data_IF_682021802393
#
_entry.id   IF_682021802393
#
_cell.length_a   1.000
_cell.length_b   1.000
_cell.length_c   1.000
_cell.angle_alpha   90.00
_cell.angle_beta   90.00
_cell.angle_gamma   90.00
#
_symmetry.space_group_name_H-M   'P 1'
#
loop_
_entity.id
_entity.type
_entity.pdbx_description
1 polymer ?
#
# COMPACT_ATOMS: atom_id res chain seq x y z
N UNK A 1 -24.39 6.55 27.45
CA UNK A 1 -23.56 6.45 25.81
C UNK A 1 -22.67 5.07 25.83
N UNK A 2 -23.81 4.20 24.54
CA UNK A 2 -22.73 3.06 24.56
C UNK A 2 -21.29 3.05 24.43
N UNK A 3 -20.29 1.80 24.55
CA UNK A 3 -19.09 1.97 24.60
C UNK A 3 -18.65 2.12 22.85
N UNK A 4 -19.26 1.90 21.87
CA UNK A 4 -19.32 1.88 20.53
C UNK A 4 -19.44 3.04 20.03
N UNK A 5 -20.39 4.14 20.59
CA UNK A 5 -20.43 5.45 20.30
C UNK A 5 -19.30 6.86 21.24
N UNK A 6 -18.84 6.26 22.65
CA UNK A 6 -17.49 6.91 22.86
C UNK A 6 -16.43 6.52 21.85
N UNK A 7 -16.23 5.16 21.46
CA UNK A 7 -14.84 4.70 20.70
C UNK A 7 -14.62 5.79 19.11
N UNK A 8 -16.12 5.62 18.89
CA UNK A 8 -16.41 6.04 17.57
C UNK A 8 -16.21 7.76 17.40
N UNK A 9 -16.83 8.70 18.44
CA UNK A 9 -16.48 9.98 18.65
C UNK A 9 -14.84 10.18 19.35
N UNK A 10 -14.15 9.19 19.75
CA UNK A 10 -13.03 9.78 19.80
C UNK A 10 -11.74 9.49 19.08
N UNK A 11 -12.32 8.60 18.20
CA UNK A 11 -11.18 8.42 16.97
C UNK A 11 -11.60 9.53 15.92
N UNK A 12 -12.97 10.16 15.93
CA UNK A 12 -13.46 11.42 15.02
C UNK A 12 -12.76 12.59 15.34
N UNK A 13 -13.58 12.61 16.33
CA UNK A 13 -12.41 13.81 17.14
C UNK A 13 -10.78 13.91 17.09
N UNK A 14 -10.12 12.94 16.66
CA UNK A 14 -8.70 12.77 16.71
C UNK A 14 -8.13 12.53 14.82
N UNK A 15 -9.73 12.68 14.23
CA UNK A 15 -8.99 12.54 12.32
C UNK A 15 -9.69 11.37 11.84
N UNK A 16 -10.03 10.65 12.22
CA UNK A 16 -10.39 9.63 11.66
C UNK A 16 -11.62 10.52 11.10
N UNK A 17 -12.18 9.76 9.80
CA UNK A 17 -12.91 10.09 8.97
C UNK A 17 -13.70 9.01 8.92
N UNK A 18 -13.94 7.89 9.18
CA UNK A 18 -15.24 7.17 9.21
C UNK A 18 -14.13 6.10 10.44
N UNK A 19 -15.49 5.22 11.59
CA UNK A 19 -14.83 4.40 12.32
C UNK A 19 -15.96 3.14 11.88
N UNK A 20 -15.81 1.36 12.10
CA UNK A 20 -16.74 0.94 12.07
C UNK A 20 -16.18 -0.26 12.94
N UNK A 21 -16.93 -1.38 13.54
CA UNK A 21 -16.82 -2.23 14.62
C UNK A 21 -17.31 -3.87 13.49
N UNK A 22 -16.14 -4.48 13.57
CA UNK A 22 -16.61 -5.85 13.28
C UNK A 22 -16.29 -6.98 14.43
N UNK A 23 -16.98 -7.95 14.38
CA UNK A 23 -17.01 -9.24 15.09
C UNK A 23 -16.53 -10.82 14.61
N UNK A 24 -16.44 -11.33 15.54
CA UNK A 24 -15.79 -13.08 15.06
C UNK A 24 -17.20 -13.66 13.88
N UNK A 25 -18.20 -13.43 14.36
CA UNK A 25 -19.35 -13.78 13.49
C UNK A 25 -19.40 -13.08 11.84
N UNK A 26 -19.32 -11.71 12.31
CA UNK A 26 -18.88 -10.68 10.73
C UNK A 26 -17.81 -11.06 9.92
N UNK A 27 -16.88 -11.88 10.33
CA UNK A 27 -15.44 -12.09 9.54
C UNK A 27 -15.32 -13.39 9.31
N UNK A 28 -16.15 -14.83 9.87
CA UNK A 28 -16.59 -15.61 9.64
C UNK A 28 -16.25 -16.31 8.30
N UNK A 29 -15.94 -17.65 7.88
CA UNK A 29 -15.45 -18.14 6.65
C UNK A 29 -14.43 -17.15 5.60
N UNK A 30 -13.88 -15.88 6.21
CA UNK A 30 -13.07 -15.53 5.50
C UNK A 30 -11.60 -16.46 5.40
N UNK A 31 -10.27 -15.59 5.08
CA UNK A 31 -8.74 -16.10 4.89
C UNK A 31 -8.25 -15.87 5.95
N UNK A 32 -7.61 -16.70 6.65
CA UNK A 32 -6.63 -16.59 8.08
C UNK A 32 -6.19 -15.24 8.56
N UNK A 33 -5.72 -14.41 7.05
CA UNK A 33 -6.06 -12.85 7.84
C UNK A 33 -7.33 -11.93 8.09
N UNK A 34 -8.49 -12.75 8.33
CA UNK A 34 -9.60 -12.02 8.95
C UNK A 34 -9.60 -12.79 10.31
N UNK A 35 -8.86 -13.47 10.95
CA UNK A 35 -9.31 -14.28 12.36
C UNK A 35 -8.70 -13.42 13.31
N UNK A 36 -9.31 -12.76 14.24
CA UNK A 36 -8.97 -12.00 15.70
C UNK A 36 -8.21 -12.22 16.48
N UNK A 37 -8.23 -13.84 16.49
CA UNK A 37 -8.14 -14.58 17.68
C UNK A 37 -6.45 -14.53 17.90
N UNK A 38 -5.92 -14.79 16.36
CA UNK A 38 -4.49 -14.68 16.31
C UNK A 38 -3.79 -13.32 16.56
N UNK A 39 -4.35 -11.96 17.22
CA UNK A 39 -3.99 -10.87 17.38
C UNK A 39 -4.33 -11.03 18.81
N UNK A 40 -5.51 -11.25 19.26
CA UNK A 40 -5.26 -11.49 20.34
C UNK A 40 -6.55 -12.68 20.98
N UNK A 41 -5.92 -13.57 21.53
CA UNK A 41 -6.82 -14.84 21.60
C UNK A 41 -8.43 -15.11 22.48
N UNK A 42 -8.39 -13.64 22.84
CA UNK A 42 -9.71 -13.33 23.96
C UNK A 42 -10.64 -12.28 23.18
N UNK A 43 -10.07 -12.45 21.66
CA UNK A 43 -10.84 -10.88 20.81
C UNK A 43 -12.17 -11.69 20.67
N UNK A 44 -13.04 -10.52 21.28
CA UNK A 44 -14.70 -10.71 20.36
C UNK A 44 -14.72 -9.76 19.32
N UNK A 45 -14.33 -8.98 18.96
CA UNK A 45 -14.53 -7.84 18.17
C UNK A 45 -13.71 -6.86 17.48
N UNK A 46 -13.29 -6.24 16.65
CA UNK A 46 -12.43 -5.45 15.84
C UNK A 46 -13.16 -3.87 15.72
N UNK A 47 -12.31 -2.82 16.00
CA UNK A 47 -12.33 -1.76 15.41
C UNK A 47 -11.58 -1.34 14.02
N UNK A 48 -12.21 -0.85 13.15
CA UNK A 48 -11.44 0.46 12.22
C UNK A 48 -11.58 1.07 12.03
N UNK A 49 -10.79 1.91 11.62
CA UNK A 49 -10.87 3.65 11.25
C UNK A 49 -9.94 3.72 10.26
N UNK A 50 -10.26 4.94 9.30
CA UNK A 50 -9.44 5.32 8.10
C UNK A 50 -8.93 7.11 8.16
N UNK A 51 -7.62 7.33 8.16
CA UNK A 51 -7.05 8.54 8.32
C UNK A 51 -6.62 8.73 6.91
N UNK A 52 -7.01 10.31 6.59
CA UNK A 52 -6.50 11.24 5.22
C UNK A 52 -5.44 11.45 5.04
N UNK A 53 -4.79 10.74 3.48
CA UNK A 53 -3.23 11.67 2.83
C UNK A 53 -3.71 12.79 2.68
N UNK A 54 -2.81 13.37 2.54
CA UNK A 54 -3.06 14.90 1.87
C UNK A 54 -2.84 14.55 0.15
N UNK A 55 -4.04 14.99 -0.13
CA UNK A 55 -4.14 14.93 -2.13
C UNK A 55 -3.22 15.96 -2.63
N UNK A 56 -2.96 16.84 -1.99
CA UNK A 56 -2.36 17.99 -2.74
C UNK A 56 -0.87 17.47 -2.54
N UNK A 57 -0.10 16.47 -2.05
CA UNK A 57 0.99 15.94 -2.03
C UNK A 57 0.94 14.81 -3.01
N UNK A 58 0.20 14.44 -2.88
CA UNK A 58 -0.27 13.43 -3.75
C UNK A 58 -0.07 13.40 -5.46
N UNK A 59 -1.26 15.28 -5.20
CA UNK A 59 -1.18 15.38 -7.43
C UNK A 59 0.94 15.82 -7.35
N UNK A 60 1.54 16.51 -6.24
CA UNK A 60 2.64 17.12 -6.55
C UNK A 60 3.82 15.46 -6.84
N UNK A 61 3.76 14.68 -6.30
CA UNK A 61 4.23 13.33 -6.47
C UNK A 61 3.64 12.75 -7.78
N UNK A 62 2.59 12.79 -8.07
CA UNK A 62 2.01 11.52 -9.62
C UNK A 62 2.54 12.96 -10.43
N UNK A 63 2.69 14.18 -10.25
CA UNK A 63 3.49 15.34 -11.75
C UNK A 63 4.69 14.90 -11.67
N UNK A 64 5.38 13.95 -10.63
CA UNK A 64 6.95 14.40 -10.72
C UNK A 64 7.78 15.47 -9.74
N UNK A 65 6.84 16.20 -9.41
CA UNK A 65 7.32 17.62 -8.59
C UNK A 65 7.58 17.85 -7.46
N UNK A 66 7.37 16.94 -6.69
CA UNK A 66 8.20 17.12 -5.21
C UNK A 66 7.58 15.56 -4.81
N UNK A 67 8.87 14.39 -4.21
CA UNK A 67 9.02 13.10 -3.96
C UNK A 67 8.28 13.39 -2.78
N UNK A 68 9.05 13.82 -1.62
CA UNK A 68 9.58 14.19 -0.15
C UNK A 68 8.22 14.30 0.58
N UNK A 69 7.56 15.31 0.08
CA UNK A 69 6.07 15.62 0.80
C UNK A 69 5.24 14.62 0.81
N UNK A 70 5.05 13.79 0.17
CA UNK A 70 3.96 12.69 -0.34
C UNK A 70 4.29 11.30 0.82
N UNK A 71 5.91 11.38 0.35
CA UNK A 71 6.35 10.33 1.26
C UNK A 71 6.15 10.71 3.20
N UNK A 72 6.80 11.74 3.49
CA UNK A 72 6.68 12.22 4.31
C UNK A 72 5.23 12.30 5.05
N UNK A 73 4.24 12.82 4.37
CA UNK A 73 2.76 12.53 4.61
C UNK A 73 2.21 11.20 4.67
N UNK A 74 2.51 9.65 4.21
CA UNK A 74 2.39 8.88 3.84
C UNK A 74 2.94 8.01 5.33
N UNK A 75 4.43 8.23 5.50
CA UNK A 75 5.05 8.10 6.79
C UNK A 75 4.71 8.79 7.92
N UNK A 76 3.59 9.81 8.12
CA UNK A 76 3.30 10.47 9.10
C UNK A 76 1.96 9.98 9.34
N UNK A 77 1.19 9.94 8.33
CA UNK A 77 -0.44 9.21 9.23
C UNK A 77 -0.42 7.79 9.07
N UNK A 78 0.56 7.30 8.74
CA UNK A 78 0.10 5.59 9.33
C UNK A 78 1.14 5.44 10.74
N UNK A 79 2.33 6.56 10.77
CA UNK A 79 2.37 6.50 12.67
C UNK A 79 1.45 7.05 13.37
N UNK A 80 0.39 7.97 12.56
CA UNK A 80 -0.90 8.31 13.41
C UNK A 80 -2.27 7.37 13.28
N UNK A 81 -2.02 6.55 12.79
CA UNK A 81 -2.76 5.01 12.70
C UNK A 81 -2.53 4.52 14.19
N UNK A 82 -0.79 4.03 13.93
CA UNK A 82 -0.45 3.45 14.79
C UNK A 82 -0.72 3.57 16.18
N UNK A 83 0.15 5.22 16.67
CA UNK A 83 -0.32 6.02 17.78
C UNK A 83 -1.62 5.90 18.97
N UNK A 84 -2.80 6.19 17.57
CA UNK A 84 -3.98 6.55 17.20
C UNK A 84 -4.45 5.19 17.86
N UNK A 85 -4.18 3.99 17.62
CA UNK A 85 -4.62 2.25 18.06
C UNK A 85 -4.06 2.43 19.14
N UNK A 86 -2.67 3.00 19.79
CA UNK A 86 -2.43 2.35 20.85
C UNK A 86 -3.12 3.11 21.80
N UNK A 87 -3.55 4.32 21.62
CA UNK A 87 -3.91 5.73 23.20
C UNK A 87 -5.61 4.90 22.60
N UNK A 88 -6.12 4.73 22.14
CA UNK A 88 -7.15 3.58 21.98
C UNK A 88 -7.33 1.93 22.72
N UNK A 89 -5.99 1.68 22.53
CA UNK A 89 -5.91 0.34 23.73
C UNK A 89 -6.30 0.60 25.14
N UNK A 90 -4.96 1.73 25.05
CA UNK A 90 -5.13 2.43 26.58
C UNK A 90 -6.37 2.54 27.19
N UNK A 91 -7.48 3.28 26.34
CA UNK A 91 -8.69 3.80 26.98
C UNK A 91 -9.57 2.43 26.91
N UNK A 92 -9.50 1.11 26.15
CA UNK A 92 -10.18 0.06 26.49
C UNK A 92 -9.54 -0.26 27.55
N UNK A 93 -8.58 -0.48 28.16
CA UNK A 93 -7.79 -1.09 29.03
C UNK A 93 -8.04 -0.37 30.51
N UNK A 94 -8.67 0.84 30.32
CA UNK A 94 -8.67 1.39 31.61
C UNK A 94 -10.11 1.40 31.79
N UNK A 95 -11.01 0.78 30.81
CA UNK A 95 -12.50 0.46 30.91
C UNK A 95 -12.80 -1.41 31.51
N UNK A 96 -11.38 -2.18 31.49
CA UNK A 96 -11.04 -3.47 31.98
C UNK A 96 -11.09 -4.40 30.54
N UNK A 97 -10.91 -3.58 29.17
CA UNK A 97 -11.28 -4.70 28.65
C UNK A 97 -9.65 -5.00 27.83
N UNK A 98 -9.51 -6.33 27.37
CA UNK A 98 -7.83 -6.63 26.53
C UNK A 98 -8.21 -6.07 25.03
N UNK A 99 -7.55 -5.28 25.02
CA UNK A 99 -7.09 -5.06 23.29
C UNK A 99 -5.32 -4.89 23.00
N UNK A 100 -5.51 -5.26 21.46
CA UNK A 100 -4.24 -5.27 20.81
C UNK A 100 -4.46 -4.82 19.10
N UNK A 101 -3.34 -4.52 18.36
CA UNK A 101 -3.57 -4.14 17.49
C UNK A 101 -2.76 -5.10 16.38
N UNK A 102 -2.59 -5.50 15.50
CA UNK A 102 -1.78 -6.43 14.55
C UNK A 102 -0.21 -5.60 14.49
N UNK A 103 0.84 -6.21 14.36
CA UNK A 103 1.98 -5.79 13.91
C UNK A 103 1.82 -4.56 13.32
N UNK A 104 3.22 -3.74 13.39
CA UNK A 104 3.01 -2.72 12.33
C UNK A 104 3.33 -2.86 10.83
N UNK A 105 2.36 -2.45 9.96
CA UNK A 105 2.47 -2.48 8.05
C UNK A 105 4.22 -2.89 8.32
N UNK A 106 4.83 -3.32 6.77
CA UNK A 106 5.50 -3.98 7.06
C UNK A 106 6.34 -3.03 5.68
N UNK A 107 5.96 -1.67 5.38
CA UNK A 107 6.67 -0.99 5.26
C UNK A 107 7.50 0.34 6.40
N UNK A 108 7.42 -0.13 7.18
CA UNK A 108 8.13 0.43 8.58
C UNK A 108 9.08 -0.16 8.75
N UNK A 109 8.92 -2.03 8.94
CA UNK A 109 9.38 -2.83 9.41
C UNK A 109 10.69 -2.91 7.97
N UNK A 110 10.40 -2.59 6.90
CA UNK A 110 11.61 -2.75 5.91
C UNK A 110 12.97 -2.08 6.32
N UNK A 111 13.93 -3.13 7.45
CA UNK A 111 15.09 -3.04 7.71
C UNK A 111 15.72 -2.40 8.81
N UNK A 112 15.88 -2.83 10.22
CA UNK A 112 17.55 -2.80 10.86
C UNK A 112 18.51 -3.55 10.12
N UNK A 113 18.40 -2.96 8.70
CA UNK A 113 19.56 -3.23 8.09
C UNK A 113 21.00 -2.57 8.17
N UNK A 114 21.50 -3.18 9.16
CA UNK A 114 23.09 -2.10 9.87
C UNK A 114 23.31 -2.41 7.78
N UNK A 115 24.16 -1.65 7.55
CA UNK A 115 25.27 -2.24 6.62
C UNK A 115 26.16 -3.41 6.59
N UNK A 116 25.41 -4.56 5.83
CA UNK A 116 26.72 -5.62 6.11
C UNK A 116 25.39 -6.92 6.98
N UNK A 117 24.29 -6.57 7.21
CA UNK A 117 23.24 -7.66 7.92
C UNK A 117 22.94 -9.07 6.42
N UNK A 118 23.35 -10.35 7.17
CA UNK A 118 23.09 -11.48 7.07
C UNK A 118 21.37 -11.36 6.77
N UNK A 119 21.13 -12.95 6.02
CA UNK A 119 20.04 -13.28 6.31
C UNK A 119 19.29 -13.78 7.94
N UNK A 120 20.17 -14.09 8.39
CA UNK A 120 20.22 -14.32 9.66
C UNK A 120 19.91 -13.25 10.98
N UNK A 121 20.13 -12.16 10.54
CA UNK A 121 20.19 -11.18 11.25
C UNK A 121 18.67 -10.37 11.61
N UNK A 122 17.70 -10.91 11.16
CA UNK A 122 16.20 -10.57 11.03
C UNK A 122 15.71 -10.98 12.58
N UNK A 123 16.33 -10.10 13.31
CA UNK A 123 15.81 -10.07 14.98
C UNK A 123 14.06 -9.64 14.48
N UNK A 124 13.38 -10.00 15.07
CA UNK A 124 11.89 -9.67 15.07
C UNK A 124 10.73 -10.51 15.14
N UNK A 125 9.42 -10.63 15.55
CA UNK A 125 8.26 -11.28 15.58
C UNK A 125 7.95 -10.96 13.63
N UNK A 126 7.71 -12.13 13.13
CA UNK A 126 7.21 -12.03 11.42
C UNK A 126 6.26 -11.33 11.59
N UNK A 127 5.62 -10.65 10.53
CA UNK A 127 5.02 -9.50 10.41
C UNK A 127 3.77 -10.60 9.35
N UNK A 128 3.93 -11.40 8.96
CA UNK A 128 3.14 -12.52 8.68
C UNK A 128 2.62 -13.44 9.21
N UNK A 129 1.51 -14.20 9.18
CA UNK A 129 1.49 -15.56 9.89
C UNK A 129 2.17 -16.62 9.42
N UNK A 130 2.59 -17.23 10.08
CA UNK A 130 4.01 -18.22 9.68
C UNK A 130 2.87 -19.76 10.03
N UNK A 131 1.60 -19.83 10.31
CA UNK A 131 0.77 -20.64 10.19
C UNK A 131 0.26 -21.39 8.91
N UNK A 132 0.53 -20.28 7.52
CA UNK A 132 -0.32 -20.67 6.70
C UNK A 132 0.69 -21.00 6.02
N UNK A 133 0.83 -22.39 5.27
CA UNK A 133 1.65 -23.15 3.82
C UNK A 133 1.57 -21.56 2.93
N UNK A 134 3.27 -21.92 2.79
CA UNK A 134 4.21 -21.17 2.16
C UNK A 134 3.88 -19.39 2.46
N UNK A 135 3.75 -19.03 3.72
CA UNK A 135 3.69 -17.83 3.76
C UNK A 135 5.03 -17.20 3.22
N UNK A 136 5.79 -17.30 2.87
CA UNK A 136 6.59 -16.62 2.20
C UNK A 136 6.56 -16.23 1.09
N UNK A 137 6.00 -17.33 0.59
CA UNK A 137 5.21 -16.25 -1.20
C UNK A 137 3.85 -15.48 -1.29
N UNK A 138 2.71 -16.02 -0.16
CA UNK A 138 1.64 -15.17 0.10
C UNK A 138 1.55 -14.21 0.92
N UNK A 139 2.78 -13.92 1.69
CA UNK A 139 2.81 -13.18 2.65
C UNK A 139 1.73 -13.00 3.67
N UNK A 140 1.21 -13.18 4.02
CA UNK A 140 -0.22 -13.47 4.53
C UNK A 140 -0.28 -12.32 6.08
N UNK A 141 -0.57 -11.40 6.36
CA UNK A 141 -0.71 -10.41 7.53
C UNK A 141 -1.61 -10.86 8.92
N UNK A 142 -0.90 -10.82 9.98
CA UNK A 142 -1.73 -11.56 11.40
C UNK A 142 -3.09 -11.09 11.15
N UNK A 143 -3.66 -10.29 10.61
CA UNK A 143 -4.85 -9.53 10.73
C UNK A 143 -4.78 -8.53 8.88
N UNK A 144 -5.45 -8.57 7.86
CA UNK A 144 -5.87 -7.52 7.01
C UNK A 144 -6.75 -6.47 7.63
N UNK A 145 -6.21 -5.18 7.32
CA UNK A 145 -7.00 -4.22 8.00
C UNK A 145 -8.16 -3.81 6.63
N UNK A 146 -8.26 -4.38 5.62
CA UNK A 146 -8.85 -4.46 4.42
C UNK A 146 -9.80 -4.83 4.60
N UNK A 147 -10.27 -6.26 5.47
CA UNK A 147 -10.99 -6.90 5.68
C UNK A 147 -11.96 -6.42 6.66
N UNK A 148 -12.02 -5.97 7.58
CA UNK A 148 -11.92 -5.43 8.56
C UNK A 148 -12.79 -3.76 8.05
N UNK A 149 -12.18 -3.21 7.45
CA UNK A 149 -12.58 -1.57 6.98
C UNK A 149 -13.77 -1.94 6.16
N UNK A 150 -13.83 -3.06 4.77
CA UNK A 150 -14.33 -3.52 4.11
C UNK A 150 -16.23 -3.78 5.10
N UNK A 151 -15.75 -4.96 5.61
CA UNK A 151 -16.94 -5.40 6.82
C UNK A 151 -17.34 -4.85 7.49
N UNK A 152 -17.15 -3.75 8.26
CA UNK A 152 -17.24 -2.66 9.08
C UNK A 152 -17.86 -1.67 8.41
N UNK A 153 -17.65 -1.94 7.50
CA UNK A 153 -18.47 -0.23 5.81
C UNK A 153 -17.80 0.90 6.40
N UNK A 154 -16.46 1.09 6.89
CA UNK A 154 -15.37 1.75 7.14
C UNK A 154 -15.00 2.42 5.24
N UNK A 155 -15.20 1.62 4.14
CA UNK A 155 -14.71 1.68 3.05
C UNK A 155 -15.21 0.60 2.49
N UNK A 156 -15.49 0.69 0.87
CA UNK A 156 -15.28 -0.57 0.21
C UNK A 156 -14.08 -0.68 -0.67
N UNK A 157 -13.88 -1.56 -1.43
CA UNK A 157 -13.10 -2.25 -2.29
C UNK A 157 -13.31 -1.08 -3.81
N UNK A 158 -12.41 -0.82 -4.00
CA UNK A 158 -12.32 -0.58 -5.18
C UNK A 158 -11.34 -1.21 -6.73
N UNK A 159 -11.92 -1.52 -7.86
CA UNK A 159 -10.87 -2.91 -8.22
C UNK A 159 -9.71 -2.93 -8.19
N UNK A 160 -9.07 -2.28 -7.78
CA UNK A 160 -7.44 -2.57 -7.48
C UNK A 160 -7.72 -3.33 -6.13
N UNK A 161 -8.78 -3.37 -5.70
CA UNK A 161 -8.90 -4.12 -4.12
C UNK A 161 -7.93 -3.16 -3.19
N UNK A 162 -7.46 -1.80 -3.72
CA UNK A 162 -7.81 -0.78 -2.25
C UNK A 162 -8.71 -0.71 -1.70
N UNK A 163 -8.99 -0.39 -0.59
CA UNK A 163 -9.85 0.06 0.41
C UNK A 163 -10.64 1.97 -0.05
N UNK A 164 -11.48 2.21 -0.39
CA UNK A 164 -11.48 3.98 -0.25
C UNK A 164 -12.96 4.06 0.26
N UNK A 165 -13.16 5.48 0.38
CA UNK A 165 -14.94 6.33 0.83
C UNK A 165 -14.37 6.99 -0.07
N UNK A 166 -15.76 7.42 -0.66
CA UNK A 166 -16.72 7.59 -1.75
C UNK A 166 -15.96 9.04 -1.54
N UNK A 167 -15.99 9.95 -2.56
CA UNK A 167 -15.38 11.46 -2.82
C UNK A 167 -13.74 11.57 -1.82
N UNK A 168 -13.28 10.64 -1.21
CA UNK A 168 -12.10 10.45 -0.96
C UNK A 168 -10.92 9.43 -1.71
N UNK A 169 -11.81 8.62 -2.12
CA UNK A 169 -11.21 7.57 -2.78
C UNK A 169 -9.93 6.68 -1.93
N UNK A 170 -9.10 5.97 -2.43
CA UNK A 170 -7.99 4.79 -1.55
C UNK A 170 -7.55 5.97 -1.49
N UNK A 171 -7.06 7.31 -1.15
CA UNK A 171 -6.19 8.06 -0.18
C UNK A 171 -6.53 8.10 1.27
N UNK A 172 -6.83 6.90 1.76
CA UNK A 172 -6.95 7.01 3.38
C UNK A 172 -5.81 5.77 3.83
N UNK A 173 -5.21 6.03 4.68
CA UNK A 173 -4.57 5.00 6.20
C UNK A 173 -5.66 4.63 6.86
N UNK A 174 -5.73 2.93 6.85
CA UNK A 174 -6.20 1.96 7.58
C UNK A 174 -5.70 1.97 9.13
N UNK A 175 -6.46 1.99 9.93
CA UNK A 175 -6.07 1.39 11.53
C UNK A 175 -7.02 0.68 11.86
N UNK A 176 -6.69 -0.41 12.85
CA UNK A 176 -7.28 -1.82 13.35
C UNK A 176 -6.99 -1.91 15.15
N UNK A 177 -8.03 -1.81 15.59
CA UNK A 177 -7.77 -2.27 17.22
C UNK A 177 -8.86 -3.62 17.28
N UNK A 178 -8.08 -4.44 17.79
CA UNK A 178 -8.71 -5.97 18.22
C UNK A 178 -9.16 -5.73 19.99
N UNK A 179 -10.00 -6.39 20.37
CA UNK A 179 -11.05 -5.94 22.21
C UNK A 179 -11.38 -7.48 22.18
N UNK A 180 -11.35 -7.81 23.55
CA UNK A 180 -12.22 -8.83 23.74
C UNK A 180 -14.18 -8.07 24.28
N UNK A 181 -13.81 -6.81 24.31
CA UNK A 181 -15.12 -6.14 24.37
C UNK A 181 -15.92 -6.89 23.55
N UNK A 182 -17.61 -6.64 24.08
CA UNK A 182 -18.28 -7.24 22.86
C UNK A 182 -19.36 -6.20 22.25
N UNK A 183 -18.87 -5.70 21.07
CA UNK A 183 -19.39 -4.26 20.54
C UNK A 183 -20.44 -4.86 19.33
N UNK A 184 -21.32 -4.27 19.46
CA UNK A 184 -22.50 -4.14 17.70
C UNK A 184 -21.85 -4.19 16.61
N UNK A 185 -21.58 -4.98 16.08
CA UNK A 185 -20.82 -4.99 14.18
C UNK A 185 -21.75 -3.86 14.14
N UNK A 186 -20.84 -2.65 12.73
CA UNK A 186 -21.81 -2.37 11.72
C UNK A 186 -22.10 -3.44 10.79
N UNK A 187 -22.68 -2.45 9.97
CA UNK A 187 -23.37 -3.32 8.32
C UNK A 187 -22.03 -2.88 7.45
N UNK A 188 -21.63 -3.56 6.48
CA UNK A 188 -20.51 -3.61 5.54
C UNK A 188 -21.84 -1.71 4.99
N UNK A 189 -21.12 -1.11 3.73
CA UNK A 189 -21.76 -0.26 2.88
C UNK A 189 -22.44 -1.11 1.82
N UNK A 190 -23.53 -0.27 1.76
CA UNK A 190 -24.26 -0.77 0.82
C UNK A 190 -23.70 -0.76 -0.89
N UNK A 191 -23.58 -1.22 -1.90
CA UNK A 191 -23.13 -0.96 -2.99
C UNK A 191 -23.19 0.09 -3.61
N UNK A 192 -24.18 1.18 -3.72
CA UNK A 192 -25.07 2.41 -4.27
C UNK A 192 -23.52 3.59 -3.15
N UNK A 193 -23.05 3.19 -2.00
CA UNK A 193 -22.31 3.59 -1.38
C UNK A 193 -20.73 3.38 -1.70
N UNK A 194 -20.39 2.77 -2.29
CA UNK A 194 -19.25 2.32 -3.27
C UNK A 194 -18.88 3.06 -3.11
N UNK A 195 -17.46 4.11 -3.72
CA UNK A 195 -16.73 4.68 -4.24
C UNK A 195 -15.99 4.67 -5.84
N UNK A 196 -15.98 3.20 -5.69
CA UNK A 196 -15.73 2.72 -7.18
C UNK A 196 -16.60 2.22 -7.95
N UNK A 197 -16.51 3.31 -9.56
CA UNK A 197 -17.41 2.84 -10.66
C UNK A 197 -16.47 1.95 -11.99
N UNK A 198 -15.85 1.15 -11.18
CA UNK A 198 -15.27 0.29 -12.38
C UNK A 198 -14.39 0.90 -13.18
N UNK A 199 -13.85 1.82 -13.18
CA UNK A 199 -13.16 2.82 -14.45
C UNK A 199 -12.23 2.56 -14.94
N UNK A 200 -11.48 1.53 -14.41
CA UNK A 200 -9.87 0.98 -14.22
C UNK A 200 -8.97 1.35 -15.06
N UNK A 201 -8.73 3.05 -14.05
CA UNK A 201 -8.09 3.82 -13.98
C UNK A 201 -6.71 3.14 -13.27
N UNK A 202 -7.02 2.42 -12.00
CA UNK A 202 -5.89 2.27 -11.52
C UNK A 202 -5.24 1.01 -11.91
N UNK A 203 -5.46 0.17 -13.14
CA UNK A 203 -4.94 -0.66 -14.35
C UNK A 203 -4.31 -0.18 -14.89
N UNK A 204 -5.07 1.10 -15.55
CA UNK A 204 -3.80 1.94 -16.80
C UNK A 204 -2.98 2.37 -15.74
N UNK A 205 -2.88 2.66 -14.53
CA UNK A 205 -1.50 3.09 -13.84
C UNK A 205 -0.34 2.32 -13.30
N UNK A 206 -0.74 1.11 -13.33
CA UNK A 206 -0.19 0.19 -12.87
C UNK A 206 1.13 -0.18 -13.94
N UNK A 207 2.27 0.34 -13.80
CA UNK A 207 3.43 0.07 -14.41
C UNK A 207 4.07 -1.41 -14.21
N UNK A 208 3.79 -2.16 -13.23
CA UNK A 208 3.81 -3.81 -12.95
C UNK A 208 3.21 -4.42 -13.82
N UNK A 209 2.25 -4.60 -14.41
CA UNK A 209 0.87 -5.17 -14.85
C UNK A 209 0.20 -6.28 -13.49
N UNK A 210 0.10 -5.80 -12.52
CA UNK A 210 0.04 -6.65 -11.58
C UNK A 210 -1.65 -6.75 -11.33
N UNK A 211 -2.54 -5.66 -11.70
CA UNK A 211 -3.78 -5.79 -11.88
C UNK A 211 -4.23 -6.22 -12.98
N UNK A 212 -5.35 -7.08 -12.85
CA UNK A 212 -6.19 -7.54 -14.25
C UNK A 212 -7.42 -6.91 -14.70
N UNK A 213 -7.87 -6.42 -15.47
CA UNK A 213 -8.62 -5.68 -16.34
C UNK A 213 -9.94 -6.14 -16.22
N UNK A 214 -9.94 -7.59 -16.58
CA UNK A 214 -11.57 -8.35 -16.43
C UNK A 214 -11.75 -9.21 -15.98
N UNK A 215 -10.90 -9.77 -14.74
CA UNK A 215 -11.01 -10.82 -14.18
C UNK A 215 -11.44 -10.30 -13.02
N UNK A 216 -12.67 -11.01 -11.67
CA UNK A 216 -12.52 -10.69 -10.77
C UNK A 216 -12.01 -12.06 -9.70
N UNK A 217 -11.76 -11.19 -8.32
CA UNK A 217 -11.57 -12.48 -7.53
C UNK A 217 -12.58 -12.07 -6.27
N UNK A 218 -12.92 -12.51 -5.26
CA UNK A 218 -13.41 -12.44 -3.91
C UNK A 218 -13.49 -13.00 -2.95
N UNK A 219 -13.74 -12.51 -1.77
CA UNK A 219 -13.72 -12.87 -0.03
C UNK A 219 -15.07 -12.96 0.32
N UNK A 220 -15.46 -13.95 1.02
CA UNK A 220 -16.40 -14.14 1.93
C UNK A 220 -16.28 -13.85 3.21
N UNK A 221 -17.39 -12.71 3.98
CA UNK A 221 -16.78 -12.50 5.78
C UNK A 221 -18.28 -12.71 5.80
N UNK A 222 -18.53 -13.24 7.30
CA UNK A 222 -19.75 -13.60 7.63
C UNK A 222 -20.67 -13.82 6.91
N UNK A 223 -20.98 -14.01 6.02
CA UNK A 223 -21.66 -14.55 4.67
C UNK A 223 -21.93 -13.34 3.55
N UNK A 224 -21.46 -12.40 4.02
CA UNK A 224 -21.16 -11.02 2.70
C UNK A 224 -20.46 -11.23 1.98
N UNK A 225 -20.27 -11.18 0.45
CA UNK A 225 -19.04 -10.73 -0.71
C UNK A 225 -18.41 -9.69 -0.94
N UNK A 226 -17.27 -9.71 -0.89
CA UNK A 226 -16.37 -8.52 -1.76
C UNK A 226 -15.79 -8.76 -2.92
N UNK A 227 -16.01 -8.17 -3.78
CA UNK A 227 -15.38 -7.97 -5.14
C UNK A 227 -14.36 -6.86 -5.72
N UNK A 228 -13.36 -7.75 -6.05
CA UNK A 228 -12.26 -6.85 -6.35
C UNK A 228 -11.21 -7.69 -7.55
N UNK A 229 -10.96 -6.76 -8.43
CA UNK A 229 -9.94 -7.17 -9.70
C UNK A 229 -9.03 -8.59 -8.98
N UNK A 230 -8.70 -9.73 -9.74
CA UNK A 230 -7.83 -10.74 -9.87
C UNK A 230 -6.47 -9.85 -9.99
N UNK A 231 -5.14 -10.60 -9.21
CA UNK A 231 -3.87 -10.45 -9.11
C UNK A 231 -3.35 -11.27 -9.56
N UNK A 232 -2.20 -10.43 -10.77
CA UNK A 232 -0.75 -11.36 -11.29
C UNK A 232 0.00 -11.86 -9.90
N UNK A 233 1.28 -12.03 -9.60
CA UNK A 233 2.14 -12.22 -9.03
C UNK A 233 2.24 -11.04 -8.36
N UNK A 234 2.66 -11.00 -6.88
CA UNK A 234 3.12 -9.73 -5.95
C UNK A 234 4.34 -9.81 -6.53
N UNK A 235 5.18 -10.53 -6.91
CA UNK A 235 6.56 -9.94 -7.17
C UNK A 235 6.56 -9.11 -8.47
N UNK A 236 5.83 -8.85 -9.46
CA UNK A 236 5.51 -7.84 -10.34
C UNK A 236 5.25 -6.37 -9.06
N UNK A 237 4.37 -6.38 -7.86
CA UNK A 237 4.69 -5.11 -7.19
C UNK A 237 5.85 -5.35 -6.67
N UNK A 238 6.69 -6.14 -6.17
CA UNK A 238 7.92 -5.96 -5.67
C UNK A 238 8.85 -5.45 -6.15
N UNK A 239 9.14 -5.44 -7.59
CA UNK A 239 9.92 -4.96 -8.70
C UNK A 239 9.77 -3.57 -8.83
N UNK A 240 8.47 -3.34 -9.27
CA UNK A 240 8.07 -1.64 -9.38
C UNK A 240 7.99 -1.03 -7.73
N UNK A 241 6.90 -1.21 -6.94
CA UNK A 241 6.82 -0.38 -5.87
C UNK A 241 7.93 -0.55 -5.23
N UNK A 242 8.76 -2.01 -4.58
CA UNK A 242 9.65 -1.46 -4.43
C UNK A 242 10.87 -0.72 -4.83
N UNK A 243 10.79 -0.36 -6.15
CA UNK A 243 11.67 0.92 -6.44
C UNK A 243 12.57 0.08 -7.44
N UNK A 244 12.88 -1.20 -8.17
CA UNK A 244 14.12 -1.52 -8.33
C UNK A 244 13.60 -1.87 -10.27
N UNK A 245 12.20 -0.80 -10.12
CA UNK A 245 11.87 -0.91 -11.81
C UNK A 245 10.72 0.40 -11.64
N UNK A 246 10.56 0.99 -12.90
CA UNK A 246 10.00 2.61 -12.74
C UNK A 246 9.70 2.22 -14.58
N UNK A 247 10.15 2.30 -15.50
CA UNK A 247 9.25 2.65 -16.78
C UNK A 247 8.45 1.93 -17.10
N UNK A 248 7.06 2.26 -17.32
CA UNK A 248 6.24 2.15 -17.50
C UNK A 248 5.94 1.28 -19.65
N UNK A 249 5.68 0.45 -19.79
CA UNK A 249 6.11 -0.47 -20.90
C UNK A 249 5.78 0.14 -22.55
N UNK A 250 5.19 1.33 -22.30
CA UNK A 250 5.25 2.42 -23.09
C UNK A 250 6.33 3.26 -23.78
N UNK A 251 7.22 3.18 -22.50
CA UNK A 251 8.51 4.21 -22.54
C UNK A 251 8.22 5.54 -22.28
N UNK A 252 6.78 6.19 -22.40
CA UNK A 252 6.12 7.37 -22.09
C UNK A 252 6.28 8.26 -20.61
N UNK A 253 6.30 7.52 -19.97
CA UNK A 253 6.59 8.10 -18.33
C UNK A 253 6.54 6.79 -17.45
N UNK A 254 7.36 6.99 -16.32
CA UNK A 254 7.64 5.90 -15.31
C UNK A 254 7.05 6.31 -13.59
N UNK A 255 7.41 5.80 -12.85
CA UNK A 255 7.68 5.65 -11.56
C UNK A 255 8.42 6.53 -11.12
N UNK A 256 8.77 6.68 -9.78
CA UNK A 256 10.18 7.56 -9.16
C UNK A 256 11.15 6.68 -9.43
N UNK A 257 10.86 5.30 -9.60
CA UNK A 257 12.12 4.45 -10.14
C UNK A 257 12.84 4.75 -11.33
N UNK A 258 14.68 4.83 -11.48
CA UNK A 258 14.91 4.73 -13.07
C UNK A 258 15.15 3.62 -13.62
N UNK A 259 14.49 2.60 -12.86
CA UNK A 259 15.04 1.31 -13.83
C UNK A 259 13.74 1.08 -14.81
N UNK A 260 14.33 0.19 -15.62
CA UNK A 260 13.83 -0.09 -17.01
C UNK A 260 13.54 -1.40 -17.36
N UNK A 261 13.86 -2.10 -16.62
CA UNK A 261 13.76 -3.49 -16.60
C UNK A 261 12.82 -4.55 -17.42
N UNK A 262 12.80 -5.06 -18.79
CA UNK A 262 11.85 -5.61 -19.56
C UNK A 262 11.13 -7.02 -17.94
N UNK A 263 9.44 -6.05 -17.77
CA UNK A 263 8.58 -7.33 -17.03
C UNK A 263 8.33 -8.04 -17.45
N UNK A 264 8.62 -9.24 -17.19
CA UNK A 264 7.42 -10.60 -18.51
C UNK A 264 6.21 -10.97 -18.31
N UNK A 265 5.70 -11.55 -19.27
CA UNK A 265 4.72 -11.69 -19.58
C UNK A 265 4.15 -12.72 -18.87
N UNK A 266 4.71 -13.86 -18.90
CA UNK A 266 5.21 -14.63 -17.80
C UNK A 266 5.85 -14.54 -16.17
N UNK A 267 4.49 -14.81 -15.39
CA UNK A 267 4.96 -14.79 -13.89
C UNK A 267 6.18 -15.95 -13.21
N UNK A 268 6.42 -17.14 -13.96
CA UNK A 268 7.58 -17.78 -13.68
C UNK A 268 8.66 -17.12 -13.91
N UNK A 269 9.26 -16.55 -14.95
CA UNK A 269 10.24 -15.38 -15.29
C UNK A 269 10.68 -14.51 -14.28
N UNK A 270 8.96 -14.09 -13.32
CA UNK A 270 9.64 -12.97 -12.49
C UNK A 270 10.99 -13.18 -11.13
N UNK A 271 10.90 -14.31 -10.63
CA UNK A 271 12.15 -14.44 -10.25
C UNK A 271 13.57 -13.99 -10.58
N UNK A 272 13.73 -14.35 -12.02
CA UNK A 272 14.72 -14.18 -12.42
C UNK A 272 15.08 -12.46 -12.84
N UNK A 273 13.80 -12.02 -12.86
CA UNK A 273 14.03 -10.65 -13.33
C UNK A 273 14.27 -9.77 -12.00
N UNK A 274 13.30 -10.20 -10.78
CA UNK A 274 13.68 -9.60 -9.72
C UNK A 274 14.93 -9.73 -9.13
N UNK A 275 15.63 -11.20 -9.09
CA UNK A 275 17.03 -11.34 -8.36
C UNK A 275 17.90 -10.09 -9.66
N UNK A 276 17.73 -10.23 -10.79
CA UNK A 276 18.25 -9.37 -11.42
C UNK A 276 18.67 -7.75 -10.67
N UNK A 277 17.22 -7.43 -10.78
CA UNK A 277 16.89 -5.91 -10.54
C UNK A 277 17.54 -5.84 -9.10
N UNK A 278 17.00 -6.29 -8.35
CA UNK A 278 18.10 -5.94 -6.72
C UNK A 278 19.47 -6.24 -6.89
N UNK A 279 20.07 -7.41 -7.45
CA UNK A 279 21.52 -7.41 -7.31
C UNK A 279 21.84 -6.35 -8.37
N UNK A 280 21.22 -5.44 -9.23
CA UNK A 280 21.71 -4.19 -9.96
C UNK A 280 21.94 -3.28 -9.03
N UNK A 281 20.47 -2.96 -8.68
CA UNK A 281 20.15 -2.18 -7.69
C UNK A 281 20.98 -1.69 -6.68
N UNK A 282 21.67 -2.89 -6.03
CA UNK A 282 22.89 -2.49 -4.56
C UNK A 282 24.38 -1.84 -5.41
N UNK A 283 24.33 -1.98 -6.72
CA UNK A 283 25.05 -1.05 -7.45
C UNK A 283 24.95 0.32 -7.66
N UNK A 284 23.63 0.39 -7.60
CA UNK A 284 23.60 1.98 -8.34
C UNK A 284 24.40 3.17 -7.40
N UNK A 285 24.62 3.82 -7.70
CA UNK A 285 24.67 5.33 -7.23
C UNK A 285 24.19 5.53 -6.20
N UNK A 286 24.49 6.61 -5.33
CA UNK A 286 24.37 7.40 -3.89
C UNK A 286 23.77 8.70 -4.73
N UNK A 287 22.27 9.20 -4.47
CA UNK A 287 21.86 10.26 -4.92
C UNK A 287 22.75 11.41 -4.28
N UNK A 288 23.56 12.37 -4.96
CA UNK A 288 23.57 13.52 -3.76
C UNK A 288 22.47 14.68 -3.65
N UNK A 289 21.05 14.15 -4.62
CA UNK A 289 20.44 15.68 -4.56
C UNK A 289 19.51 14.92 -2.88
N UNK A 290 19.33 15.77 -1.62
CA UNK A 290 18.70 15.38 -0.35
C UNK A 290 17.66 15.19 -0.52
N UNK A 291 16.48 15.54 -1.77
CA UNK A 291 15.13 15.20 -2.01
C UNK A 291 14.94 13.79 -2.72
N UNK A 292 15.98 12.98 -3.00
CA UNK A 292 16.04 11.48 -3.16
C UNK A 292 17.32 10.86 -2.61
N UNK A 293 17.43 11.37 -1.16
CA UNK A 293 18.22 10.48 -0.22
C UNK A 293 16.65 9.63 0.47
N UNK A 294 16.62 8.43 0.65
CA UNK A 294 15.69 7.91 1.78
C UNK A 294 15.90 7.97 3.10
N UNK A 295 15.41 8.77 3.66
CA UNK A 295 15.62 8.38 5.29
C UNK A 295 16.16 7.33 5.90
N UNK A 296 15.48 6.05 5.10
CA UNK A 296 15.14 4.87 5.46
C UNK A 296 16.08 3.73 4.52
N UNK A 297 17.25 3.58 4.89
CA UNK A 297 17.91 2.89 3.93
C UNK A 297 17.21 1.12 3.25
N UNK A 298 16.61 1.38 2.28
CA UNK A 298 16.02 0.23 1.64
C UNK A 298 14.40 -0.13 1.15
N UNK A 299 13.49 0.67 1.20
CA UNK A 299 12.36 1.03 0.44
C UNK A 299 12.04 2.02 0.32
N UNK A 300 12.20 2.95 -0.62
CA UNK A 300 11.66 3.97 -1.65
C UNK A 300 10.62 3.78 -1.85
N UNK A 301 9.55 4.86 -1.27
CA UNK A 301 7.67 4.95 -2.21
C UNK A 301 8.08 5.20 -3.69
N UNK A 302 8.03 4.57 -4.71
CA UNK A 302 8.50 5.14 -5.88
C UNK A 302 7.21 5.13 -6.83
N UNK A 303 6.52 4.25 -6.05
CA UNK A 303 5.05 3.85 -6.73
C UNK A 303 3.94 4.08 -5.60
N UNK A 304 3.02 3.03 -5.55
CA UNK A 304 1.75 3.00 -5.31
C UNK A 304 0.67 3.71 -6.23
N UNK A 305 0.57 3.91 -7.57
CA UNK A 305 -0.36 4.85 -8.45
C UNK A 305 -1.96 4.22 -8.80
N UNK A 306 -2.23 2.99 -8.39
CA UNK A 306 -3.08 2.15 -8.02
C UNK A 306 -4.01 2.93 -7.04
N UNK A 307 -3.21 3.07 -5.85
CA UNK A 307 -3.68 3.56 -4.36
C UNK A 307 -4.21 5.10 -4.94
N UNK A 308 -2.72 5.82 -5.67
CA UNK A 308 -2.92 7.43 -5.22
C UNK A 308 -3.77 7.96 -6.42
N UNK A 309 -3.56 7.38 -7.13
CA UNK A 309 -4.58 8.53 -8.87
C UNK A 309 -5.69 8.06 -8.32
N UNK A 310 -6.17 7.48 -7.38
CA UNK A 310 -7.90 7.13 -6.92
C UNK A 310 -8.72 8.30 -5.93
N UNK A 311 -9.37 9.03 -6.04
CA UNK A 311 -9.85 10.50 -5.87
C UNK A 311 -11.33 10.20 -4.92
N UNK A 312 -11.65 8.63 -5.08
CA UNK A 312 -13.30 8.21 -4.89
C UNK A 312 -14.13 9.23 -6.05
N UNK A 313 -13.95 9.66 -7.06
CA UNK A 313 -14.65 10.56 -8.07
C UNK A 313 -13.66 10.54 -9.40
N UNK A 314 -14.23 9.84 -10.23
CA UNK A 314 -13.98 9.56 -11.44
C UNK A 314 -13.34 10.68 -12.38
N UNK A 315 -13.96 11.50 -12.45
CA UNK A 315 -13.27 13.36 -13.10
C UNK A 315 -11.65 13.99 -12.32
N UNK A 316 -11.47 13.70 -11.15
CA UNK A 316 -10.67 14.04 -10.87
C UNK A 316 -9.63 12.69 -10.84
N UNK A 317 -10.39 11.45 -10.93
CA UNK A 317 -9.34 10.20 -10.69
C UNK A 317 -8.34 10.41 -12.46
N UNK A 318 -9.48 10.95 -13.37
CA UNK A 318 -9.08 10.44 -14.68
C UNK A 318 -8.06 11.77 -14.57
N UNK A 319 -7.89 12.93 -14.01
CA UNK A 319 -7.38 14.33 -13.88
C UNK A 319 -5.88 13.68 -13.85
N UNK A 320 -6.09 13.13 -12.57
CA UNK A 320 -4.76 12.61 -11.77
C UNK A 320 -3.68 11.35 -12.61
N UNK A 321 -4.67 10.60 -13.73
CA UNK A 321 -4.10 9.65 -14.44
C UNK A 321 -3.41 10.28 -15.39
N UNK A 322 -3.95 11.50 -15.85
CA UNK A 322 -3.35 12.84 -16.78
C UNK A 322 -2.39 13.08 -16.41
N UNK A 323 -2.20 13.63 -15.40
CA UNK A 323 -0.79 13.97 -14.61
C UNK A 323 0.24 13.33 -14.30
N UNK A 324 -0.20 11.90 -14.18
CA UNK A 324 0.80 10.82 -14.19
C UNK A 324 1.59 10.41 -15.33
N UNK A 325 0.57 10.51 -16.67
CA UNK A 325 1.16 10.41 -18.20
C UNK A 325 1.95 10.98 -18.17
N UNK A 326 1.80 12.40 -18.33
CA UNK A 326 2.35 13.72 -19.09
C UNK A 326 3.78 13.98 -17.88
N UNK A 327 3.93 12.97 -16.70
CA UNK A 327 5.11 13.79 -15.63
C UNK A 327 6.61 13.35 -15.87
N UNK A 328 6.34 12.59 -17.21
CA UNK A 328 7.83 12.31 -17.80
C UNK A 328 8.76 10.98 -17.16
N UNK A 329 9.71 10.51 -17.47
CA UNK A 329 10.78 9.88 -16.99
C UNK A 329 11.32 9.99 -16.50
N UNK A 330 12.00 9.25 -15.33
CA UNK A 330 13.03 9.26 -14.49
C UNK A 330 13.80 8.72 -14.87
N UNK A 331 15.32 8.53 -15.11
CA UNK A 331 16.22 9.12 -14.99
C UNK A 331 17.39 9.19 -13.86
N UNK A 332 18.65 8.15 -13.54
CA UNK A 332 19.58 8.22 -12.75
C UNK A 332 21.21 8.36 -13.61
N UNK A 333 21.53 9.47 -13.13
CA UNK A 333 22.60 9.71 -14.10
C UNK A 333 24.17 9.07 -13.19
N UNK A 334 25.03 9.03 -13.98
CA UNK A 334 26.38 9.02 -13.07
C UNK A 334 26.88 9.48 -11.85
N UNK A 335 26.62 10.30 -12.05
CA UNK A 335 27.08 10.96 -10.70
C UNK A 335 25.73 10.43 -9.22
N UNK A 336 24.84 9.81 -9.57
CA UNK A 336 23.98 9.82 -9.12
C UNK A 336 22.55 10.54 -8.71
N UNK A 337 22.06 11.21 -9.54
CA UNK A 337 21.26 12.42 -9.30
C UNK A 337 20.07 12.03 -10.28
N UNK A 338 19.12 12.62 -9.99
CA UNK A 338 17.63 11.93 -10.51
C UNK A 338 17.47 13.32 -11.62
N UNK A 339 17.27 12.69 -12.33
CA UNK A 339 16.67 13.68 -13.93
C UNK A 339 14.89 13.35 -14.35
N UNK A 340 14.51 13.96 -14.37
CA UNK A 340 13.01 13.72 -14.91
C UNK A 340 13.19 14.69 -16.22
N UNK A 341 12.53 13.92 -17.31
CA UNK A 341 12.93 14.57 -18.33
C UNK A 341 11.74 13.71 -19.86
N UNK A 342 11.18 14.74 -20.23
CA UNK A 342 10.53 14.26 -21.19
C UNK A 342 10.11 12.93 -22.09
N UNK A 343 10.02 12.36 -22.32
CA UNK A 343 9.87 10.51 -22.89
C UNK A 343 11.05 10.53 -23.66
N UNK A 344 11.36 11.17 -24.83
CA UNK A 344 12.52 11.55 -25.70
C UNK A 344 13.31 11.98 -25.50
N UNK A 345 13.31 13.00 -25.11
CA UNK A 345 15.07 13.41 -24.44
C UNK A 345 15.41 12.42 -22.74
N UNK A 346 14.25 11.66 -22.58
CA UNK A 346 15.08 10.50 -21.21
C UNK A 346 15.34 9.54 -21.44
N UNK A 347 15.02 9.25 -23.61
CA UNK A 347 15.55 7.85 -24.14
C UNK A 347 16.96 8.24 -24.97
N UNK A 348 17.20 9.55 -25.25
CA UNK A 348 18.16 9.63 -25.73
C UNK A 348 19.25 10.03 -24.63
N UNK A 349 18.70 10.68 -23.65
CA UNK A 349 19.66 10.91 -22.80
C UNK A 349 20.41 9.30 -22.11
N UNK A 350 19.31 8.27 -21.95
CA UNK A 350 19.72 7.36 -21.19
C UNK A 350 20.41 6.68 -22.26
N UNK A 351 20.56 6.63 -23.96
CA UNK A 351 21.11 6.06 -24.44
C UNK A 351 22.71 6.68 -24.72
N UNK A 352 22.76 7.87 -24.38
CA UNK A 352 23.58 8.36 -24.17
C UNK A 352 24.63 7.84 -22.72
N UNK A 353 24.30 7.83 -22.02
CA UNK A 353 24.89 6.92 -21.06
C UNK A 353 25.89 6.00 -20.58
N UNK A 354 27.18 5.86 -20.26
CA UNK A 354 28.34 5.04 -20.24
C UNK A 354 27.75 3.60 -20.32
N UNK A 355 28.13 2.49 -21.10
CA UNK A 355 27.42 1.43 -20.94
C UNK A 355 27.29 0.33 -20.05
N UNK A 356 27.90 0.51 -19.23
CA UNK A 356 28.70 -0.07 -17.84
C UNK A 356 27.39 0.41 -16.83
N UNK A 357 27.11 1.88 -17.12
CA UNK A 357 25.96 2.14 -16.20
C UNK A 357 24.78 1.84 -16.53
N UNK A 358 24.01 2.07 -17.48
CA UNK A 358 23.02 1.60 -18.53
C UNK A 358 22.77 -0.08 -17.91
N UNK A 359 23.98 -1.28 -17.77
CA UNK A 359 23.78 -2.13 -17.40
C UNK A 359 22.98 -2.41 -15.96
N UNK A 360 23.08 -1.45 -15.31
CA UNK A 360 22.07 -1.47 -13.94
C UNK A 360 21.03 -1.36 -14.00
N UNK A 361 20.46 -1.02 -14.87
CA UNK A 361 18.97 -0.33 -15.31
C UNK A 361 18.02 -1.31 -16.06
N UNK A 362 18.67 -2.27 -16.21
CA UNK A 362 18.03 -3.01 -17.67
C UNK A 362 18.68 -4.70 -17.93
#
# INVERSE_FOLDING_TARGET
MTLENEIEKYLLDKGALKVGFATLKTLEGGPPSSDLTYVLPEARSAISFALPLNKRYIRSFLAKKNWIDHVKNNIEVNRRSVILSNELIKVLQKKGFKAAQPPEPGNYISFRQKKGASEGDMEGDPQYRLDVPNWRIILPPHLSHKYVAVRSGVGSYGWSGCVGIKDIGANIILGTVVTNAKLKPTNPLPPEESFCDNCNICVASCVSGFLVRNEETSVVLGGEEFTHCARRSKLRCQLVCGGFNGLHSSGKWSTWSPGRFRIPDDDKKMVRTLVSAVTKYNKWPDSTQPDYISPFRGLRLTCAFCQLVCFGNKKETLENYKILKNSGCVIQDTNGDYLILPPDEAEEYFDQLPPEHKRLYQ
#
